data_IF_919470658569
#
_entry.id   IF_919470658569
#
_cell.length_a   1.000
_cell.length_b   1.000
_cell.length_c   1.000
_cell.angle_alpha   90.00
_cell.angle_beta   90.00
_cell.angle_gamma   90.00
#
_symmetry.space_group_name_H-M   'P 1'
#
loop_
_entity.id
_entity.type
_entity.pdbx_description
1 polymer ?
#
# COMPACT_ATOMS: atom_id res chain seq x y z
N UNK A 1 -16.37 -10.77 -36.65
CA UNK A 1 -15.25 -9.89 -35.96
C UNK A 1 -15.28 -10.14 -34.29
N UNK A 2 -14.11 -10.90 -34.25
CA UNK A 2 -13.73 -11.06 -32.64
C UNK A 2 -12.98 -10.32 -32.24
N UNK A 3 -14.01 -9.35 -31.39
CA UNK A 3 -12.95 -8.59 -30.17
C UNK A 3 -12.36 -9.70 -29.23
N UNK A 4 -11.07 -9.54 -29.51
CA UNK A 4 -10.04 -9.88 -28.35
C UNK A 4 -10.64 -9.36 -27.13
N UNK A 5 -10.69 -9.74 -25.86
CA UNK A 5 -11.12 -9.29 -24.54
C UNK A 5 -9.85 -9.24 -24.45
N UNK A 6 -9.19 -8.17 -23.71
CA UNK A 6 -8.00 -7.63 -23.04
C UNK A 6 -7.64 -8.01 -22.13
N UNK A 7 -8.77 -8.87 -20.87
CA UNK A 7 -8.43 -9.14 -20.01
C UNK A 7 -7.72 -10.18 -19.09
N UNK A 8 -6.98 -11.27 -19.74
CA UNK A 8 -6.31 -12.13 -19.64
C UNK A 8 -6.29 -13.25 -20.99
N UNK A 9 -4.42 -13.28 -21.15
CA UNK A 9 -4.35 -14.53 -22.16
C UNK A 9 -5.01 -15.91 -21.50
N UNK A 10 -5.38 -16.53 -22.50
CA UNK A 10 -5.45 -18.27 -22.13
C UNK A 10 -7.48 -18.18 -21.17
N UNK A 11 -8.29 -17.65 -21.48
CA UNK A 11 -9.38 -17.80 -21.72
C UNK A 11 -10.29 -18.19 -22.57
N UNK A 12 -11.06 -18.59 -22.60
CA UNK A 12 -12.27 -18.75 -23.70
C UNK A 12 -13.24 -17.60 -24.10
N UNK A 13 -13.44 -17.24 -24.74
CA UNK A 13 -14.20 -16.25 -25.74
C UNK A 13 -15.46 -16.15 -24.40
N UNK A 14 -16.26 -17.05 -24.17
CA UNK A 14 -17.27 -17.47 -23.50
C UNK A 14 -17.03 -17.44 -21.83
N UNK A 15 -15.83 -17.84 -21.45
CA UNK A 15 -15.30 -17.40 -19.88
C UNK A 15 -16.26 -18.82 -19.34
N UNK A 16 -16.06 -19.73 -20.32
CA UNK A 16 -16.58 -21.18 -19.30
C UNK A 16 -17.90 -20.45 -18.77
N UNK A 17 -19.15 -19.87 -19.21
CA UNK A 17 -20.57 -19.03 -18.67
C UNK A 17 -20.15 -18.75 -17.51
N UNK A 18 -18.86 -18.04 -16.78
CA UNK A 18 -18.94 -16.86 -16.45
C UNK A 18 -18.79 -15.66 -15.74
N UNK A 19 -19.66 -14.57 -15.41
CA UNK A 19 -19.69 -13.29 -15.77
C UNK A 19 -18.32 -12.94 -15.32
N UNK A 20 -17.69 -11.96 -15.98
CA UNK A 20 -16.14 -11.15 -15.52
C UNK A 20 -16.36 -9.71 -15.91
N UNK A 21 -16.39 -9.12 -14.68
CA UNK A 21 -16.22 -7.23 -14.70
C UNK A 21 -15.25 -6.85 -14.69
N UNK A 22 -14.06 -7.22 -15.09
CA UNK A 22 -12.43 -7.00 -15.11
C UNK A 22 -11.62 -7.85 -14.64
N UNK A 23 -10.45 -7.13 -15.36
CA UNK A 23 -8.94 -8.07 -14.95
C UNK A 23 -8.69 -8.92 -13.82
N UNK A 24 -9.07 -8.62 -12.90
CA UNK A 24 -9.27 -9.27 -11.54
C UNK A 24 -9.97 -10.26 -11.25
N UNK A 25 -11.14 -10.52 -12.01
CA UNK A 25 -12.15 -11.63 -11.84
C UNK A 25 -11.61 -12.30 -13.09
N UNK A 26 -10.97 -12.05 -14.26
CA UNK A 26 -10.50 -12.83 -15.22
C UNK A 26 -9.08 -13.63 -14.65
N UNK A 27 -8.49 -12.91 -13.79
CA UNK A 27 -7.26 -13.63 -13.39
C UNK A 27 -7.60 -14.69 -12.16
N UNK A 28 -8.62 -14.36 -11.55
CA UNK A 28 -9.07 -15.43 -10.23
C UNK A 28 -9.96 -16.37 -10.65
N UNK A 29 -11.08 -16.65 -12.07
CA UNK A 29 -11.19 -17.43 -12.88
C UNK A 29 -10.28 -17.99 -13.43
N UNK A 30 -8.79 -17.95 -13.88
CA UNK A 30 -8.03 -18.66 -14.56
C UNK A 30 -7.72 -19.57 -13.55
N UNK A 31 -6.81 -19.19 -12.29
CA UNK A 31 -6.57 -19.75 -10.82
C UNK A 31 -7.78 -20.48 -10.52
N UNK A 32 -9.27 -20.42 -10.70
CA UNK A 32 -10.02 -21.45 -9.95
C UNK A 32 -9.96 -22.44 -11.44
N UNK A 33 -10.15 -22.10 -12.39
CA UNK A 33 -9.76 -22.91 -13.32
C UNK A 33 -8.68 -24.66 -13.49
N UNK A 34 -7.92 -23.69 -13.23
CA UNK A 34 -6.47 -24.25 -12.72
C UNK A 34 -6.59 -25.83 -11.55
N UNK A 35 -7.13 -24.77 -10.46
CA UNK A 35 -7.84 -25.63 -9.21
C UNK A 35 -8.21 -26.97 -9.05
N UNK A 36 -9.47 -26.71 -10.33
CA UNK A 36 -10.56 -27.75 -10.18
C UNK A 36 -11.09 -28.13 -11.47
N UNK A 37 -10.50 -27.72 -12.60
CA UNK A 37 -10.68 -28.06 -14.24
C UNK A 37 -11.67 -26.97 -14.68
N UNK A 38 -11.60 -27.32 -15.99
CA UNK A 38 -12.43 -26.14 -16.45
C UNK A 38 -14.08 -27.13 -16.61
N UNK A 39 -13.85 -28.04 -16.62
CA UNK A 39 -15.68 -29.17 -17.00
C UNK A 39 -16.28 -28.84 -15.76
N UNK A 40 -15.31 -28.81 -14.41
CA UNK A 40 -16.06 -28.49 -13.11
C UNK A 40 -16.67 -27.03 -13.14
N UNK A 41 -16.00 -25.90 -13.79
CA UNK A 41 -16.42 -24.49 -13.70
C UNK A 41 -17.39 -24.60 -14.66
N UNK A 42 -17.51 -25.15 -16.12
CA UNK A 42 -18.64 -25.00 -16.94
C UNK A 42 -19.69 -25.41 -16.37
N UNK A 43 -19.77 -27.02 -15.33
CA UNK A 43 -20.84 -27.52 -15.52
C UNK A 43 -21.68 -26.59 -14.46
N UNK A 44 -21.13 -26.43 -13.51
CA UNK A 44 -21.26 -25.18 -12.40
C UNK A 44 -22.13 -24.03 -12.82
N UNK A 45 -21.71 -23.35 -13.95
CA UNK A 45 -22.24 -22.19 -14.33
C UNK A 45 -23.31 -22.58 -15.18
N UNK A 46 -23.27 -23.65 -16.37
CA UNK A 46 -24.81 -24.29 -16.56
C UNK A 46 -25.68 -24.44 -15.84
N UNK A 47 -25.43 -24.96 -14.81
CA UNK A 47 -26.48 -25.23 -13.66
C UNK A 47 -27.08 -24.13 -12.99
N UNK A 48 -26.21 -22.87 -12.74
CA UNK A 48 -26.40 -21.67 -12.04
C UNK A 48 -27.50 -20.71 -13.46
N UNK A 49 -26.96 -21.21 -15.02
CA UNK A 49 -27.89 -20.72 -15.75
C UNK A 49 -29.17 -20.86 -15.98
N UNK A 50 -29.23 -22.48 -15.57
CA UNK A 50 -30.74 -23.59 -15.61
C UNK A 50 -31.59 -22.85 -14.44
N UNK A 51 -30.86 -22.79 -13.46
CA UNK A 51 -31.43 -22.13 -12.93
C UNK A 51 -32.30 -20.42 -12.64
N UNK A 52 -31.49 -19.64 -13.26
CA UNK A 52 -31.29 -18.21 -13.56
C UNK A 52 -31.42 -18.24 -14.76
N UNK A 53 -32.38 -18.02 -15.80
CA UNK A 53 -32.25 -17.42 -16.99
C UNK A 53 -31.89 -16.55 -17.32
N UNK A 54 -30.81 -16.51 -18.22
CA UNK A 54 -30.51 -15.19 -18.76
C UNK A 54 -29.19 -14.87 -18.21
N UNK A 55 -29.07 -15.25 -16.81
CA UNK A 55 -28.22 -14.56 -15.89
C UNK A 55 -27.08 -15.66 -15.83
N UNK A 56 -25.25 -14.73 -15.70
CA UNK A 56 -24.46 -15.70 -15.55
C UNK A 56 -23.66 -15.68 -14.03
N UNK A 57 -23.35 -16.70 -13.97
CA UNK A 57 -22.62 -16.37 -12.38
C UNK A 57 -21.40 -15.93 -11.98
N UNK A 58 -21.21 -15.29 -11.12
CA UNK A 58 -20.06 -14.58 -10.52
C UNK A 58 -18.96 -15.22 -10.36
N UNK A 59 -17.66 -14.77 -10.07
CA UNK A 59 -16.46 -16.01 -10.30
C UNK A 59 -16.62 -15.99 -8.64
N UNK A 60 -16.83 -14.75 -7.84
CA UNK A 60 -16.96 -14.57 -6.48
C UNK A 60 -17.94 -15.75 -5.77
N UNK A 61 -18.50 -16.27 -6.55
CA UNK A 61 -19.99 -17.11 -6.11
C UNK A 61 -19.58 -18.54 -6.37
N UNK A 62 -18.66 -18.60 -7.66
CA UNK A 62 -18.05 -20.07 -7.57
C UNK A 62 -16.44 -20.54 -6.61
N UNK A 63 -15.88 -19.57 -6.66
CA UNK A 63 -14.74 -19.34 -5.40
C UNK A 63 -15.52 -19.57 -4.30
N UNK A 64 -16.75 -19.40 -3.89
CA UNK A 64 -17.13 -19.43 -2.61
C UNK A 64 -17.59 -20.89 -2.58
N UNK A 65 -18.30 -21.54 -3.41
CA UNK A 65 -19.08 -22.42 -3.35
C UNK A 65 -17.71 -23.82 -3.25
N UNK A 66 -16.79 -23.43 -4.09
CA UNK A 66 -16.03 -24.71 -3.77
C UNK A 66 -14.23 -24.21 -2.87
N UNK A 67 -15.07 -23.41 -2.05
CA UNK A 67 -14.01 -22.85 -1.20
C UNK A 67 -12.39 -23.01 -0.96
N UNK A 68 -12.67 -22.32 -2.69
CA UNK A 68 -11.19 -22.14 -3.40
C UNK A 68 -10.99 -20.55 -2.12
N UNK A 69 -9.78 -20.34 -2.23
CA UNK A 69 -8.81 -18.93 -1.83
C UNK A 69 -8.14 -19.12 -2.99
N UNK A 70 -7.91 -17.38 -3.67
CA UNK A 70 -7.14 -17.01 -4.93
C UNK A 70 -6.30 -16.35 -3.69
N UNK A 71 -5.20 -16.73 -3.75
CA UNK A 71 -3.83 -15.52 -3.56
C UNK A 71 -3.66 -14.48 -3.98
N UNK A 72 -3.25 -13.40 -3.10
CA UNK A 72 -3.51 -12.13 -3.65
C UNK A 72 -2.50 -11.70 -4.62
N UNK A 73 -1.04 -12.30 -4.56
CA UNK A 73 -0.36 -11.86 -5.82
C UNK A 73 -1.22 -12.62 -7.63
N UNK A 74 -2.23 -13.50 -7.82
CA UNK A 74 -2.50 -13.55 -8.63
C UNK A 74 -3.61 -12.48 -9.15
N UNK A 75 -3.76 -11.22 -8.52
CA UNK A 75 -4.94 -10.62 -9.04
C UNK A 75 -4.06 -9.12 -8.59
N UNK A 76 -3.58 -9.04 -7.66
CA UNK A 76 -2.44 -7.63 -7.23
C UNK A 76 -1.24 -8.24 -7.06
N UNK A 77 -0.28 -6.97 -7.32
CA UNK A 77 1.39 -7.30 -6.99
C UNK A 77 0.96 -7.39 -5.39
N UNK A 78 2.31 -7.62 -5.00
CA UNK A 78 2.93 -8.64 -3.54
C UNK A 78 3.10 -7.61 -3.17
N UNK A 79 2.40 -6.27 -2.17
CA UNK A 79 2.96 -5.72 -1.22
C UNK A 79 3.73 -5.79 -0.65
N UNK A 80 4.82 -5.71 -0.87
CA UNK A 80 6.19 -5.82 0.30
C UNK A 80 6.28 -5.24 1.24
N UNK A 81 6.20 -5.21 2.82
CA UNK A 81 5.74 -4.74 3.77
C UNK A 81 7.16 -3.93 4.00
N UNK A 82 6.74 -2.34 3.54
CA UNK A 82 7.70 -1.31 3.86
C UNK A 82 7.80 -0.65 5.42
N UNK A 83 9.18 -0.89 6.08
CA UNK A 83 8.96 -0.22 7.54
C UNK A 83 9.79 0.84 7.11
N UNK A 84 9.47 2.17 7.13
CA UNK A 84 9.74 3.48 7.04
C UNK A 84 9.48 4.06 8.45
N UNK A 85 10.96 4.55 9.01
CA UNK A 85 10.77 5.37 9.50
C UNK A 85 11.09 7.16 9.38
N UNK A 86 9.90 8.00 9.09
CA UNK A 86 10.01 9.75 8.22
C UNK A 86 10.31 10.33 8.91
N UNK A 87 11.28 11.51 8.24
CA UNK A 87 10.97 12.97 8.62
C UNK A 87 10.81 13.79 8.06
N UNK A 88 9.07 14.82 7.92
CA UNK A 88 8.94 15.33 6.93
C UNK A 88 9.04 16.76 7.41
N UNK A 89 9.89 17.64 6.48
CA UNK A 89 10.31 18.99 6.80
C UNK A 89 9.44 20.52 6.28
N UNK A 90 8.78 20.53 7.10
CA UNK A 90 6.81 21.24 6.87
C UNK A 90 7.90 23.12 6.36
N UNK A 91 8.03 23.57 5.20
CA UNK A 91 8.84 25.04 5.13
C UNK A 91 7.74 26.03 5.43
N UNK A 92 6.81 26.05 5.45
CA UNK A 92 6.35 27.30 5.77
C UNK A 92 5.96 27.55 7.72
N UNK A 93 5.60 26.55 8.08
CA UNK A 93 5.57 27.06 9.44
C UNK A 93 7.01 26.28 10.41
N UNK A 94 8.18 25.98 9.75
CA UNK A 94 9.49 25.88 10.34
C UNK A 94 8.85 24.29 11.48
N UNK A 95 8.29 23.34 11.20
CA UNK A 95 7.72 22.16 12.04
C UNK A 95 8.24 20.79 10.99
N UNK A 96 8.68 19.87 11.71
CA UNK A 96 9.35 18.79 11.29
C UNK A 96 7.92 17.50 11.67
N UNK A 97 7.30 16.66 11.11
CA UNK A 97 6.49 15.66 11.17
C UNK A 97 7.26 14.30 11.05
N UNK A 98 7.88 13.66 12.46
CA UNK A 98 8.66 12.22 12.31
C UNK A 98 7.25 11.39 12.90
N UNK A 99 7.00 10.32 11.70
CA UNK A 99 6.47 9.09 11.96
C UNK A 99 7.08 7.92 11.12
N UNK A 100 6.07 7.03 11.02
CA UNK A 100 6.41 5.78 10.53
C UNK A 100 5.07 5.16 9.40
N UNK A 101 5.55 5.30 8.22
CA UNK A 101 4.56 4.27 7.34
C UNK A 101 5.42 3.61 6.21
N UNK A 102 5.18 2.56 5.72
CA UNK A 102 5.65 1.74 4.40
C UNK A 102 5.26 2.89 3.27
N UNK A 103 4.17 3.68 3.11
CA UNK A 103 3.40 4.81 2.09
C UNK A 103 3.37 6.08 2.58
N UNK A 104 4.77 6.77 3.30
CA UNK A 104 4.92 7.67 3.53
C UNK A 104 4.87 8.96 2.54
N UNK A 105 5.40 8.73 1.24
CA UNK A 105 5.42 10.00 0.35
C UNK A 105 3.65 10.11 0.31
N UNK A 106 3.09 9.29 0.21
CA UNK A 106 1.21 9.23 0.28
C UNK A 106 1.20 10.06 1.58
N UNK A 107 1.89 9.77 2.38
CA UNK A 107 1.34 10.56 4.08
C UNK A 107 1.99 12.06 3.45
N UNK A 108 2.97 12.00 3.27
CA UNK A 108 3.39 13.60 2.80
C UNK A 108 2.36 14.39 1.91
N UNK A 109 2.06 13.90 0.73
CA UNK A 109 1.09 14.00 -0.07
C UNK A 109 -0.50 14.64 0.21
N UNK A 110 -0.77 14.03 1.36
CA UNK A 110 -1.99 13.93 1.63
C UNK A 110 -2.17 15.35 2.17
N UNK A 111 -1.03 16.13 3.02
CA UNK A 111 -1.35 17.72 3.41
C UNK A 111 -0.93 18.16 1.79
N UNK A 112 -2.22 19.44 1.86
CA UNK A 112 -2.19 19.84 1.02
C UNK A 112 -1.12 21.18 1.30
N UNK A 113 -0.12 20.73 1.42
CA UNK A 113 1.00 22.01 1.66
C UNK A 113 2.38 21.53 1.58
N UNK A 114 3.65 22.57 1.83
CA UNK A 114 4.88 22.44 1.06
C UNK A 114 5.91 21.85 2.13
N UNK A 115 6.45 20.82 2.00
CA UNK A 115 7.41 19.97 2.50
C UNK A 115 8.89 20.44 1.54
N UNK A 116 10.02 20.66 1.98
CA UNK A 116 11.17 20.43 1.55
C UNK A 116 11.41 19.22 1.13
N UNK A 117 11.65 18.88 -0.17
CA UNK A 117 11.45 17.32 -0.82
C UNK A 117 13.56 17.02 -0.55
N UNK A 118 14.03 17.86 -0.16
CA UNK A 118 16.07 17.25 -0.17
C UNK A 118 16.04 16.67 1.60
N UNK A 119 14.55 17.47 2.83
CA UNK A 119 15.49 17.60 4.02
C UNK A 119 14.11 16.56 4.37
N UNK A 120 13.32 16.71 3.78
CA UNK A 120 12.36 15.25 3.54
C UNK A 120 12.30 14.25 3.61
N UNK A 121 12.93 13.08 4.50
CA UNK A 121 13.77 12.34 4.61
C UNK A 121 12.96 10.61 4.81
N UNK A 122 13.35 9.65 4.68
CA UNK A 122 12.65 8.16 5.35
C UNK A 122 14.12 7.31 5.50
N UNK A 123 14.02 6.39 6.55
CA UNK A 123 15.46 5.43 6.78
C UNK A 123 14.84 4.05 6.91
N UNK A 124 14.78 3.02 5.73
CA UNK A 124 14.01 1.66 5.80
C UNK A 124 14.67 0.71 7.60
N UNK A 125 13.88 0.13 7.82
CA UNK A 125 13.77 -0.86 8.83
C UNK A 125 13.26 -2.22 8.29
N UNK A 126 14.15 -3.12 9.25
CA UNK A 126 14.02 -4.64 8.61
C UNK A 126 12.46 -5.01 8.76
N UNK A 127 11.87 -4.88 10.41
CA UNK A 127 10.71 -5.07 10.17
C UNK A 127 9.93 -4.09 11.02
N UNK A 128 8.72 -4.09 11.64
CA UNK A 128 7.63 -3.21 12.25
C UNK A 128 8.25 -2.85 13.30
N UNK A 129 9.03 -3.48 14.05
CA UNK A 129 8.64 -3.38 15.45
C UNK A 129 10.14 -2.66 15.84
N UNK A 130 10.75 -3.05 14.79
CA UNK A 130 12.04 -2.08 15.37
C UNK A 130 12.14 -0.26 14.57
N UNK A 131 10.98 -0.76 13.88
CA UNK A 131 10.83 0.78 12.84
C UNK A 131 9.67 1.69 13.84
N UNK A 132 8.73 0.76 14.72
CA UNK A 132 8.01 1.53 16.05
C UNK A 132 9.09 1.94 17.02
N UNK A 133 9.62 1.22 17.47
CA UNK A 133 10.62 1.38 18.66
C UNK A 133 11.52 2.47 17.75
N UNK A 134 12.28 2.80 16.78
CA UNK A 134 12.67 4.14 16.51
C UNK A 134 12.16 5.09 16.62
N UNK A 135 10.93 5.04 15.81
CA UNK A 135 10.10 6.13 15.95
C UNK A 135 9.56 6.57 17.44
N UNK A 136 9.38 5.76 18.10
CA UNK A 136 8.80 5.91 19.63
C UNK A 136 10.39 6.74 20.55
N UNK A 137 11.03 6.07 20.17
CA UNK A 137 12.55 6.51 20.69
C UNK A 137 12.65 7.97 19.93
N UNK A 138 12.63 8.52 19.09
CA UNK A 138 12.68 9.96 18.47
C UNK A 138 11.61 10.91 19.33
N UNK A 139 10.14 10.41 19.09
CA UNK A 139 9.21 11.02 19.52
C UNK A 139 9.49 11.32 21.34
N UNK A 140 9.90 10.41 21.56
CA UNK A 140 10.27 10.59 23.41
C UNK A 140 11.18 11.41 23.56
N UNK A 141 12.68 11.42 23.12
CA UNK A 141 13.73 11.66 22.80
C UNK A 141 13.60 14.23 22.88
N UNK A 142 12.78 14.03 22.29
CA UNK A 142 12.41 15.46 21.57
C UNK A 142 11.06 15.78 21.73
N UNK A 143 10.34 14.94 22.82
CA UNK A 143 8.95 15.74 23.53
C UNK A 143 9.29 17.11 23.95
N UNK A 144 9.50 17.38 24.24
CA UNK A 144 10.23 19.06 24.74
C UNK A 144 10.15 20.20 23.48
N UNK A 145 10.05 19.31 22.52
CA UNK A 145 10.65 20.25 21.21
C UNK A 145 8.84 20.01 20.16
N UNK A 146 7.52 19.36 21.35
CA UNK A 146 6.23 19.54 20.03
C UNK A 146 5.78 20.59 19.95
N UNK A 147 5.66 20.77 18.90
CA UNK A 147 4.83 22.05 17.77
C UNK A 147 4.15 21.46 16.85
N UNK A 148 2.63 21.77 16.81
CA UNK A 148 1.93 21.15 16.39
C UNK A 148 1.53 22.80 15.52
N UNK A 149 1.59 22.60 13.85
CA UNK A 149 1.63 23.61 13.04
C UNK A 149 0.54 23.57 12.73
N UNK A 150 -0.30 25.17 12.38
CA UNK A 150 -1.38 24.89 11.95
C UNK A 150 -1.72 24.75 10.56
N UNK A 151 -1.51 24.18 9.93
CA UNK A 151 -1.64 23.37 8.79
C UNK A 151 -2.45 21.54 9.25
N UNK A 152 -2.41 21.53 10.59
CA UNK A 152 -2.91 19.89 10.83
C UNK A 152 -4.67 20.16 11.60
N UNK A 153 -5.32 19.68 10.27
CA UNK A 153 -6.86 20.23 11.06
C UNK A 153 -7.25 19.43 12.38
N UNK A 154 -8.43 20.73 12.91
CA UNK A 154 -8.35 20.22 14.24
C UNK A 154 -9.15 18.83 14.45
N UNK A 155 -8.75 18.11 15.66
CA UNK A 155 -9.57 16.73 15.40
C UNK A 155 -8.74 15.61 14.34
N UNK A 156 -7.73 16.40 13.46
CA UNK A 156 -6.85 15.25 13.19
C UNK A 156 -6.22 14.19 13.74
N UNK A 157 -6.19 12.71 13.54
CA UNK A 157 -5.21 12.17 14.07
C UNK A 157 -3.50 12.23 13.95
N UNK A 158 -2.48 12.50 14.78
CA UNK A 158 -1.04 12.78 14.51
C UNK A 158 -0.67 13.92 15.14
N UNK A 159 -1.18 14.76 15.94
CA UNK A 159 -1.32 15.91 16.58
C UNK A 159 0.31 16.02 17.00
N UNK A 160 0.89 14.47 17.91
CA UNK A 160 1.71 14.02 19.30
C UNK A 160 2.48 14.24 18.13
N UNK A 161 3.17 14.03 16.45
CA UNK A 161 4.12 13.58 15.37
C UNK A 161 5.01 15.03 14.91
N UNK A 162 4.14 16.28 15.05
CA UNK A 162 4.73 17.65 14.73
C UNK A 162 5.58 18.05 16.15
N UNK A 163 6.72 18.24 15.37
CA UNK A 163 8.26 19.37 16.59
C UNK A 163 8.41 20.30 15.45
N UNK A 164 9.32 21.09 16.67
CA UNK A 164 10.10 21.91 16.07
C UNK A 164 11.06 21.75 15.29
N UNK A 165 11.22 22.43 13.92
CA UNK A 165 11.98 22.51 12.94
C UNK A 165 13.94 22.34 13.56
N UNK A 166 14.00 23.16 14.45
CA UNK A 166 15.56 22.91 15.22
C UNK A 166 15.83 22.05 15.27
N UNK A 167 15.59 20.60 16.00
CA UNK A 167 15.79 19.24 16.22
C UNK A 167 16.34 18.54 14.90
N UNK A 168 15.92 19.13 13.71
CA UNK A 168 16.62 18.25 12.91
C UNK A 168 17.62 17.58 12.31
N UNK A 169 18.49 18.30 12.69
CA UNK A 169 20.39 17.81 12.54
C UNK A 169 20.36 16.59 13.67
N UNK A 170 19.86 16.72 15.02
CA UNK A 170 19.84 16.00 16.12
C UNK A 170 19.23 14.52 15.43
N UNK A 171 17.74 15.27 15.68
CA UNK A 171 16.86 13.42 14.92
C UNK A 171 17.25 13.11 14.16
N UNK A 172 17.83 13.90 12.80
CA UNK A 172 18.70 13.12 11.62
C UNK A 172 19.82 12.03 12.29
N UNK A 173 20.61 12.75 13.20
CA UNK A 173 21.55 11.93 13.74
C UNK A 173 21.46 10.82 14.56
N UNK A 174 19.95 10.74 15.33
CA UNK A 174 19.45 9.53 16.10
C UNK A 174 19.44 8.46 14.95
N UNK A 175 18.00 8.91 14.54
CA UNK A 175 17.06 8.12 13.59
C UNK A 175 18.54 7.53 12.69
N UNK A 176 19.29 7.83 12.06
CA UNK A 176 20.65 7.31 11.28
C UNK A 176 21.51 6.08 12.35
N UNK A 177 21.95 6.33 13.60
CA UNK A 177 22.69 5.66 14.36
C UNK A 177 21.74 4.86 15.17
N UNK A 178 20.30 4.94 14.93
CA UNK A 178 19.56 3.81 15.72
C UNK A 178 19.84 2.29 15.62
N UNK A 179 20.20 1.54 16.65
CA UNK A 179 20.85 0.37 16.51
C UNK A 179 20.20 -0.78 15.62
N UNK A 180 21.03 -0.73 14.55
CA UNK A 180 21.12 -1.96 13.33
C UNK A 180 21.79 -2.39 12.71
N UNK A 181 21.70 -3.53 12.54
CA UNK A 181 23.02 -4.81 11.68
C UNK A 181 23.63 -3.72 10.57
N UNK A 182 22.94 -3.09 10.16
CA UNK A 182 23.45 -2.22 8.63
C UNK A 182 23.47 -0.64 8.92
N UNK A 183 24.53 -0.29 7.97
CA UNK A 183 24.81 1.37 7.89
C UNK A 183 23.08 1.82 6.83
N UNK A 184 22.39 2.57 7.06
CA UNK A 184 21.23 2.96 6.64
C UNK A 184 21.88 4.50 5.62
N UNK A 185 21.58 4.85 4.14
CA UNK A 185 21.40 5.77 3.72
C UNK A 185 20.17 6.18 3.83
N UNK A 186 19.53 7.88 4.00
CA UNK A 186 18.37 8.44 4.03
C UNK A 186 18.03 8.27 2.62
N UNK A 187 16.38 7.84 1.93
CA UNK A 187 15.60 8.16 1.00
C UNK A 187 15.15 9.56 0.94
N UNK A 188 15.43 10.05 0.23
CA UNK A 188 14.87 11.52 0.31
C UNK A 188 13.28 11.78 0.17
N UNK A 189 12.29 12.58 -0.14
CA UNK A 189 11.20 12.75 -0.38
C UNK A 189 11.19 12.86 -2.24
N UNK A 190 11.84 13.60 -2.42
CA UNK A 190 12.45 14.02 -3.80
C UNK A 190 12.66 12.74 -4.69
N UNK A 191 13.84 11.90 -4.22
CA UNK A 191 13.86 10.74 -4.70
C UNK A 191 12.98 9.26 -4.68
N UNK A 192 12.06 9.04 -3.54
CA UNK A 192 10.83 8.84 -3.51
C UNK A 192 9.76 9.07 -4.50
N UNK A 193 9.28 10.34 -4.37
CA UNK A 193 8.27 10.63 -5.60
C UNK A 193 8.70 10.26 -6.95
N UNK A 194 9.89 10.06 -7.18
CA UNK A 194 10.11 10.20 -8.51
C UNK A 194 10.56 8.52 -9.19
N UNK A 195 10.57 8.12 -8.07
CA UNK A 195 10.25 6.31 -7.81
C UNK A 195 9.00 5.59 -8.04
N UNK A 196 7.47 6.36 -6.90
CA UNK A 196 6.49 6.20 -6.56
C UNK A 196 5.23 6.50 -7.80
N UNK A 197 5.98 7.16 -8.83
CA UNK A 197 5.42 7.46 -10.01
C UNK A 197 5.02 6.76 -10.99
N UNK A 198 5.41 5.10 -10.75
CA UNK A 198 5.67 4.55 -11.81
C UNK A 198 4.73 3.47 -11.72
#
# INVERSE_FOLDING_TARGET
>A
MQESNPFAAGLPANYYGVYIENDMDARRLLYLVEKIGAEKVTRSASKYTEKYPGERIFVSTLLKRYGVKVPTLVYAPVNVPLYRVYMLLHLPSSSLKIGYSGNWTQRALAFECEFDLDRSISFSFHDKACAIAAESNLKRLFDWARTEPPVVPFGAGGHKEWFDAAIYHEALTVIATFETHKTRKPLTLRVARDHDIV
#
